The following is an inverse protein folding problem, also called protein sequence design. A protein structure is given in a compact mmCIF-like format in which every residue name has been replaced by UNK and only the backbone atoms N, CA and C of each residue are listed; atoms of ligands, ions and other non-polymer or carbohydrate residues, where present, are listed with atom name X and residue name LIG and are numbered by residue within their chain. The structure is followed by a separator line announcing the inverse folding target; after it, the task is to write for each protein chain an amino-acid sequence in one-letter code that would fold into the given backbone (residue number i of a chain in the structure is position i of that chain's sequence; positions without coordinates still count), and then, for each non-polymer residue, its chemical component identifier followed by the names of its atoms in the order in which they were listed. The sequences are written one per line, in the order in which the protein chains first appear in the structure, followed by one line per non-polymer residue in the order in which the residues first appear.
data_IF_436724411490
#
_entry.id   IF_436724411490
#
_cell.length_a   1.000
_cell.length_b   1.000
_cell.length_c   1.000
_cell.angle_alpha   90.00
_cell.angle_beta   90.00
_cell.angle_gamma   90.00
#
_symmetry.space_group_name_H-M   'P 1'
#
loop_
_entity.id
_entity.type
_entity.pdbx_description
1 polymer ?
#
# COMPACT_ATOMS: atom_id res chain seq x y z
N UNK A 1 -27.90 18.57 -42.00
CA UNK A 1 -27.74 18.50 -42.80
C UNK A 1 -26.08 18.93 -43.38
N UNK A 2 -25.89 17.85 -42.78
CA UNK A 2 -24.17 18.09 -43.10
C UNK A 2 -23.86 16.60 -44.00
N UNK A 3 -23.68 16.33 -44.72
CA UNK A 3 -23.16 14.97 -45.53
C UNK A 3 -21.68 14.37 -45.45
N UNK A 4 -22.48 12.82 -45.24
CA UNK A 4 -21.50 11.61 -44.80
C UNK A 4 -20.39 11.68 -45.97
N UNK A 5 -19.14 11.68 -45.31
CA UNK A 5 -18.38 10.59 -46.45
C UNK A 5 -17.22 9.84 -45.65
N UNK A 6 -16.35 8.80 -46.15
CA UNK A 6 -16.94 7.53 -46.73
C UNK A 6 -15.65 6.43 -46.61
N UNK A 7 -16.00 5.81 -46.49
CA UNK A 7 -15.13 4.47 -46.18
C UNK A 7 -13.73 4.04 -46.45
N UNK A 8 -12.63 3.70 -46.52
CA UNK A 8 -11.64 2.74 -47.07
C UNK A 8 -11.24 1.75 -45.66
N UNK A 9 -11.01 0.64 -46.09
CA UNK A 9 -10.43 -0.37 -45.47
C UNK A 9 -8.94 -0.75 -46.11
N UNK A 10 -8.16 -0.83 -45.53
CA UNK A 10 -7.33 -1.14 -45.88
C UNK A 10 -6.87 -2.93 -45.81
N UNK A 11 -7.37 -4.05 -46.05
CA UNK A 11 -6.83 -5.46 -46.22
C UNK A 11 -5.33 -5.81 -46.52
N UNK A 12 -5.01 -6.93 -45.48
CA UNK A 12 -4.04 -8.17 -46.37
C UNK A 12 -3.19 -8.73 -46.59
N UNK A 13 -2.37 -8.66 -45.37
CA UNK A 13 -1.31 -10.38 -46.14
C UNK A 13 0.42 -10.79 -45.39
N UNK A 14 0.42 -11.58 -45.02
CA UNK A 14 1.77 -12.35 -44.60
C UNK A 14 2.43 -12.15 -43.52
N UNK A 15 2.19 -13.41 -43.14
CA UNK A 15 2.59 -14.59 -43.25
C UNK A 15 4.36 -15.29 -43.78
N UNK A 16 5.19 -15.17 -42.77
CA UNK A 16 6.51 -15.36 -42.60
C UNK A 16 6.91 -16.39 -41.44
N UNK A 17 6.85 -17.58 -42.03
CA UNK A 17 7.85 -18.30 -41.71
C UNK A 17 9.02 -18.63 -40.24
N UNK A 18 8.64 -19.55 -40.03
CA UNK A 18 9.50 -20.60 -39.12
C UNK A 18 11.04 -20.71 -39.87
N UNK A 19 11.82 -19.98 -38.85
CA UNK A 19 13.46 -20.93 -39.20
C UNK A 19 13.78 -21.25 -37.96
N UNK A 20 14.34 -22.98 -38.19
CA UNK A 20 14.65 -23.69 -37.02
C UNK A 20 15.89 -23.93 -37.69
N UNK A 21 16.32 -23.24 -36.71
CA UNK A 21 18.37 -23.23 -36.12
C UNK A 21 18.39 -24.50 -35.72
N UNK A 22 18.73 -25.56 -35.89
CA UNK A 22 19.20 -26.66 -34.94
C UNK A 22 20.55 -26.87 -35.20
N UNK A 23 21.16 -25.81 -33.79
CA UNK A 23 22.39 -26.41 -33.41
C UNK A 23 22.74 -27.42 -33.32
N UNK A 24 24.04 -28.26 -33.81
CA UNK A 24 25.09 -29.66 -33.77
C UNK A 24 24.85 -29.71 -32.11
N UNK A 25 24.37 -30.93 -31.80
CA UNK A 25 24.87 -31.32 -30.35
C UNK A 25 26.31 -32.03 -30.35
N UNK A 26 26.70 -31.06 -29.50
CA UNK A 26 28.55 -31.56 -28.85
C UNK A 26 28.23 -32.49 -27.62
N UNK A 27 27.72 -33.48 -27.59
CA UNK A 27 27.57 -34.75 -26.27
C UNK A 27 29.31 -34.49 -25.93
N UNK A 28 29.46 -33.40 -25.02
CA UNK A 28 30.39 -33.83 -24.36
C UNK A 28 30.24 -34.99 -23.32
N UNK A 29 30.74 -35.99 -23.12
CA UNK A 29 30.94 -36.87 -22.30
C UNK A 29 30.95 -36.46 -20.64
N UNK A 30 30.64 -35.41 -19.95
CA UNK A 30 30.61 -35.65 -18.75
C UNK A 30 30.18 -36.66 -17.76
N UNK A 31 30.85 -37.91 -18.46
CA UNK A 31 30.81 -38.92 -17.43
C UNK A 31 31.71 -38.87 -16.06
N UNK A 32 31.02 -39.17 -14.83
CA UNK A 32 31.97 -39.29 -13.35
C UNK A 32 32.13 -37.55 -13.06
N UNK A 33 30.92 -36.81 -12.62
CA UNK A 33 30.34 -36.52 -11.76
C UNK A 33 29.98 -37.42 -10.37
N UNK A 34 30.96 -37.98 -10.01
CA UNK A 34 30.69 -38.45 -8.91
C UNK A 34 29.60 -38.45 -7.78
N UNK A 35 28.79 -38.71 -7.71
CA UNK A 35 27.83 -38.10 -6.87
C UNK A 35 28.11 -38.07 -5.31
N UNK A 36 28.82 -36.80 -5.04
CA UNK A 36 29.02 -36.15 -3.47
C UNK A 36 28.09 -37.02 -2.93
N UNK A 37 28.48 -37.74 -1.75
CA UNK A 37 27.50 -37.90 -0.83
C UNK A 37 26.85 -36.47 -0.14
N UNK A 38 25.14 -37.11 0.02
CA UNK A 38 24.63 -35.86 0.78
C UNK A 38 25.57 -35.70 1.89
N UNK A 39 25.34 -34.40 2.15
CA UNK A 39 26.14 -34.41 3.99
C UNK A 39 25.10 -34.82 4.91
N UNK A 40 25.96 -34.91 6.02
CA UNK A 40 25.31 -35.87 7.11
C UNK A 40 24.11 -34.86 7.71
N UNK A 41 22.89 -35.66 7.85
CA UNK A 41 21.80 -35.01 8.29
C UNK A 41 22.11 -34.73 9.76
N UNK A 42 22.35 -33.66 10.61
CA UNK A 42 22.43 -33.14 11.51
C UNK A 42 21.21 -33.43 12.07
N UNK A 43 21.25 -34.07 13.32
CA UNK A 43 19.66 -34.06 14.33
C UNK A 43 20.18 -33.14 15.11
N UNK A 44 19.01 -32.29 15.15
CA UNK A 44 18.75 -30.92 16.18
C UNK A 44 19.32 -29.56 16.16
N UNK A 45 19.03 -28.54 15.89
CA UNK A 45 19.45 -27.41 15.90
C UNK A 45 19.87 -27.06 14.54
N UNK A 46 18.92 -26.49 13.54
CA UNK A 46 20.09 -25.61 12.52
C UNK A 46 20.54 -24.80 12.83
N UNK A 47 22.07 -24.44 12.40
CA UNK A 47 23.30 -23.18 13.19
C UNK A 47 22.39 -21.82 13.40
N UNK A 48 21.31 -21.92 12.55
CA UNK A 48 20.74 -20.25 12.37
C UNK A 48 19.68 -20.21 13.33
N UNK A 49 18.76 -21.34 13.71
CA UNK A 49 18.28 -21.18 14.82
C UNK A 49 18.80 -21.59 15.91
N UNK A 50 20.04 -21.30 16.70
CA UNK A 50 20.58 -20.96 17.75
C UNK A 50 21.12 -19.84 18.29
N UNK A 51 20.86 -18.75 16.71
CA UNK A 51 21.45 -17.40 17.35
C UNK A 51 20.66 -16.73 18.01
N UNK A 52 20.59 -16.11 18.75
CA UNK A 52 19.98 -14.74 19.20
C UNK A 52 19.30 -13.90 18.02
N UNK A 53 18.24 -12.85 18.75
CA UNK A 53 18.29 -11.38 18.11
C UNK A 53 19.39 -10.69 17.59
N UNK A 54 20.30 -10.37 19.05
CA UNK A 54 21.44 -9.61 19.00
C UNK A 54 22.46 -10.22 17.76
N UNK A 55 22.65 -11.49 17.81
CA UNK A 55 23.53 -12.22 16.80
C UNK A 55 23.39 -12.11 16.00
N UNK A 56 22.05 -12.53 15.34
CA UNK A 56 21.32 -12.08 13.95
C UNK A 56 21.75 -10.46 13.40
N UNK A 57 21.57 -10.02 14.27
CA UNK A 57 21.90 -8.25 13.48
C UNK A 57 23.24 -7.72 13.16
N UNK A 58 24.18 -8.59 14.26
CA UNK A 58 25.24 -8.51 14.25
C UNK A 58 25.92 -8.89 13.38
N UNK A 59 25.45 -10.30 12.49
CA UNK A 59 25.79 -11.27 11.57
C UNK A 59 25.50 -10.82 10.25
N UNK A 60 26.57 -10.20 9.28
CA UNK A 60 26.32 -9.89 7.61
C UNK A 60 25.94 -11.20 7.33
N UNK A 61 24.78 -11.20 6.58
CA UNK A 61 23.75 -12.17 6.11
C UNK A 61 24.10 -12.12 4.32
N UNK A 62 24.33 -10.77 3.54
CA UNK A 62 24.42 -10.40 2.23
C UNK A 62 25.97 -9.97 2.43
N UNK A 63 26.38 -10.36 1.00
CA UNK A 63 27.53 -9.45 0.56
C UNK A 63 27.44 -9.23 -0.82
N UNK A 64 27.42 -8.37 -1.58
CA UNK A 64 27.90 -7.76 -2.70
C UNK A 64 29.44 -7.88 -3.76
N UNK A 65 30.54 -8.44 -2.92
CA UNK A 65 31.74 -8.46 -2.80
C UNK A 65 32.10 -10.04 -2.08
N UNK A 66 31.61 -11.66 -2.64
CA UNK A 66 31.84 -12.48 -2.21
C UNK A 66 33.36 -13.05 -2.17
N UNK A 67 33.94 -12.23 -3.32
CA UNK A 67 35.17 -12.82 -3.67
C UNK A 67 36.36 -12.14 -3.26
N UNK A 68 36.16 -11.29 -2.01
CA UNK A 68 36.91 -10.83 -1.11
C UNK A 68 37.33 -11.31 0.08
N UNK A 69 35.93 -13.06 0.48
CA UNK A 69 35.90 -13.32 1.86
C UNK A 69 37.49 -13.99 1.57
N UNK A 70 37.56 -14.10 3.14
CA UNK A 70 38.98 -14.78 3.74
C UNK A 70 38.27 -16.20 3.26
N UNK A 71 39.83 -17.27 3.24
CA UNK A 71 39.58 -18.45 3.38
C UNK A 71 38.21 -19.00 2.24
N UNK A 72 38.65 -18.40 1.25
CA UNK A 72 37.59 -18.51 -0.01
C UNK A 72 39.00 -19.81 -1.39
N UNK A 73 38.25 -21.10 -1.20
CA UNK A 73 39.09 -22.25 -1.95
C UNK A 73 38.20 -22.33 -3.40
N UNK A 74 38.86 -22.63 -4.42
CA UNK A 74 38.07 -23.17 -5.84
C UNK A 74 38.20 -24.21 -5.72
N UNK A 75 38.54 -25.26 -4.77
CA UNK A 75 38.27 -26.41 -4.70
C UNK A 75 37.61 -27.06 -4.89
N UNK A 76 37.31 -28.83 -5.44
CA UNK A 76 36.17 -29.09 -5.46
C UNK A 76 35.42 -29.10 -3.68
N UNK A 77 34.32 -28.93 -3.23
CA UNK A 77 33.88 -29.03 -2.15
C UNK A 77 34.35 -30.12 -0.98
N UNK A 78 34.89 -29.94 -0.11
CA UNK A 78 35.07 -31.36 -0.03
C UNK A 78 33.57 -31.97 1.11
N UNK A 79 33.61 -33.25 1.31
CA UNK A 79 32.76 -34.18 2.09
C UNK A 79 32.61 -34.49 3.67
N UNK A 80 32.09 -33.03 3.46
CA UNK A 80 31.56 -32.50 5.22
C UNK A 80 30.49 -32.01 5.00
N UNK A 81 30.18 -31.55 6.72
CA UNK A 81 28.87 -30.91 7.02
C UNK A 81 29.13 -29.65 6.37
N UNK A 82 28.43 -28.60 5.64
CA UNK A 82 28.27 -27.44 5.00
C UNK A 82 27.01 -26.71 5.57
N UNK A 83 27.42 -25.28 5.92
CA UNK A 83 25.80 -24.34 6.20
C UNK A 83 26.22 -23.09 4.95
N UNK A 84 25.08 -22.82 4.82
CA UNK A 84 25.09 -21.27 3.63
C UNK A 84 25.00 -20.47 4.87
N UNK A 85 26.52 -19.14 5.10
CA UNK A 85 26.76 -18.61 5.96
C UNK A 85 26.39 -17.38 5.42
N UNK A 86 26.46 -17.32 3.77
CA UNK A 86 26.00 -15.62 3.06
C UNK A 86 24.84 -16.02 1.62
N UNK A 87 24.42 -15.00 1.31
CA UNK A 87 23.98 -14.69 0.30
C UNK A 87 24.82 -13.89 0.00
N UNK A 88 24.95 -13.52 -1.81
CA UNK A 88 25.48 -12.91 -2.26
C UNK A 88 24.85 -12.80 -4.05
N UNK A 89 24.97 -11.25 -4.32
CA UNK A 89 24.15 -10.35 -5.06
C UNK A 89 25.16 -9.65 -5.98
N UNK A 90 25.65 -9.88 -6.80
CA UNK A 90 26.44 -8.94 -8.02
C UNK A 90 25.86 -8.48 -9.04
N UNK A 91 24.62 -8.15 -8.65
CA UNK A 91 23.90 -7.65 -10.06
C UNK A 91 24.14 -6.45 -10.06
N UNK A 92 25.00 -5.84 -11.18
CA UNK A 92 25.52 -4.44 -11.89
C UNK A 92 26.80 -4.04 -11.13
N UNK A 93 27.71 -5.04 -10.80
CA UNK A 93 29.40 -4.58 -10.62
C UNK A 93 29.84 -4.62 -11.57
N UNK A 94 31.30 -3.75 -11.63
CA UNK A 94 32.22 -3.92 -12.81
C UNK A 94 33.09 -5.10 -13.45
N UNK A 95 33.29 -5.72 -11.95
CA UNK A 95 33.81 -7.13 -12.22
C UNK A 95 33.08 -8.43 -12.87
N UNK A 96 31.99 -7.94 -13.20
CA UNK A 96 30.70 -9.43 -13.88
C UNK A 96 30.16 -10.47 -12.98
N UNK A 97 30.35 -11.48 -13.13
CA UNK A 97 29.63 -12.32 -12.41
C UNK A 97 31.12 -13.09 -11.62
N UNK A 98 30.20 -14.00 -10.77
CA UNK A 98 30.99 -14.43 -9.54
C UNK A 98 31.26 -16.09 -10.47
N UNK A 99 32.99 -16.40 -10.08
CA UNK A 99 33.04 -17.61 -10.44
C UNK A 99 32.78 -19.00 -9.47
N UNK A 100 31.61 -19.97 -9.78
CA UNK A 100 31.21 -20.76 -8.88
C UNK A 100 32.00 -22.39 -8.81
N UNK A 101 32.28 -22.52 -7.70
CA UNK A 101 33.27 -23.77 -7.19
C UNK A 101 32.75 -25.29 -8.98
N UNK A 102 31.66 -25.09 -8.87
CA UNK A 102 31.28 -26.37 -9.78
C UNK A 102 31.21 -26.03 -10.98
N UNK A 103 30.92 -24.87 -11.69
CA UNK A 103 30.81 -24.46 -13.34
C UNK A 103 32.57 -24.03 -13.80
N UNK A 104 33.61 -23.16 -12.60
CA UNK A 104 34.83 -23.27 -12.78
C UNK A 104 34.74 -22.26 -13.50
N UNK A 105 34.13 -21.07 -14.15
CA UNK A 105 33.95 -20.21 -14.59
C UNK A 105 32.89 -19.23 -14.48
N UNK A 106 33.25 -17.51 -14.49
CA UNK A 106 32.04 -16.41 -14.40
C UNK A 106 30.93 -16.25 -14.80
N UNK A 107 29.83 -17.35 -13.66
CA UNK A 107 28.57 -17.13 -14.75
C UNK A 107 27.44 -16.87 -14.13
N UNK A 108 27.38 -16.73 -12.75
CA UNK A 108 26.20 -16.60 -11.83
C UNK A 108 26.69 -14.78 -10.88
N UNK A 109 25.13 -14.19 -11.23
CA UNK A 109 25.12 -12.84 -10.44
C UNK A 109 24.91 -12.94 -9.26
N UNK A 110 24.13 -13.89 -8.62
CA UNK A 110 23.73 -14.54 -7.66
C UNK A 110 23.94 -16.10 -6.98
N UNK A 111 23.69 -16.32 -5.69
CA UNK A 111 23.91 -17.23 -4.81
C UNK A 111 24.48 -17.37 -3.56
N UNK A 112 25.11 -18.09 -3.19
CA UNK A 112 25.32 -18.57 -1.41
C UNK A 112 27.16 -18.85 -1.69
N UNK A 113 27.34 -18.27 -0.22
CA UNK A 113 28.62 -18.80 -0.11
C UNK A 113 28.33 -19.71 1.45
N UNK A 114 28.84 -21.42 1.04
CA UNK A 114 28.92 -22.37 1.85
C UNK A 114 30.30 -22.17 2.55
N UNK A 115 29.83 -22.72 3.60
CA UNK A 115 30.91 -22.88 4.55
C UNK A 115 30.70 -23.92 5.52
N UNK A 116 32.37 -24.46 5.61
CA UNK A 116 32.49 -26.13 5.92
C UNK A 116 33.05 -26.07 7.04
N UNK A 117 33.09 -26.87 7.80
CA UNK A 117 33.34 -27.06 9.30
C UNK A 117 34.51 -27.23 9.29
N UNK A 118 35.41 -27.28 8.25
CA UNK A 118 37.31 -26.92 8.06
C UNK A 118 37.70 -25.50 8.24
N UNK A 119 36.36 -24.71 8.11
CA UNK A 119 36.66 -22.80 7.85
C UNK A 119 36.24 -22.39 6.51
N UNK A 120 36.97 -23.38 5.51
CA UNK A 120 37.08 -22.94 4.54
C UNK A 120 35.78 -22.85 3.59
N UNK A 121 35.41 -21.95 2.63
CA UNK A 121 34.44 -21.09 2.00
C UNK A 121 34.52 -21.43 0.53
N UNK A 122 33.31 -21.52 0.15
CA UNK A 122 33.32 -21.84 -1.44
C UNK A 122 32.08 -20.94 -1.70
N UNK A 123 32.40 -20.24 -3.25
CA UNK A 123 31.41 -19.44 -4.21
C UNK A 123 30.30 -20.32 -4.89
N UNK A 124 28.71 -20.50 -4.19
CA UNK A 124 28.04 -21.47 -5.27
C UNK A 124 26.99 -20.51 -5.97
N UNK A 125 26.69 -20.55 -7.60
CA UNK A 125 25.74 -20.06 -7.52
C UNK A 125 24.22 -20.62 -7.11
N UNK A 126 22.97 -20.34 -6.85
CA UNK A 126 22.06 -21.10 -6.90
C UNK A 126 21.25 -21.71 -7.20
N UNK A 127 21.34 -21.95 -8.52
CA UNK A 127 21.16 -23.12 -9.25
C UNK A 127 22.02 -23.92 -9.35
N UNK A 128 23.51 -23.87 -9.14
CA UNK A 128 24.62 -25.35 -8.97
C UNK A 128 24.18 -25.49 -7.44
N UNK A 129 24.17 -24.83 -6.57
CA UNK A 129 23.63 -25.08 -5.43
C UNK A 129 22.56 -26.65 -5.21
N UNK A 130 21.52 -26.29 -5.57
CA UNK A 130 20.57 -27.29 -5.73
C UNK A 130 20.33 -28.15 -6.91
N UNK A 131 21.15 -28.13 -8.17
CA UNK A 131 21.66 -29.12 -8.40
C UNK A 131 22.43 -30.53 -7.71
N UNK A 132 23.97 -29.76 -7.10
CA UNK A 132 24.97 -30.45 -6.68
C UNK A 132 24.61 -31.10 -4.88
N UNK A 133 23.81 -29.99 -4.53
CA UNK A 133 23.73 -30.70 -3.14
C UNK A 133 22.50 -31.30 -2.90
N UNK A 134 21.25 -30.87 -3.75
CA UNK A 134 19.78 -31.64 -3.55
C UNK A 134 19.04 -30.94 -2.61
N UNK A 135 18.40 -31.68 -2.01
CA UNK A 135 17.00 -31.54 -0.74
C UNK A 135 17.79 -30.96 0.46
N UNK A 136 19.22 -31.35 0.85
CA UNK A 136 19.77 -30.50 1.83
C UNK A 136 20.21 -29.44 1.69
N UNK A 137 20.50 -29.06 0.09
CA UNK A 137 20.52 -27.40 -0.14
C UNK A 137 19.38 -26.79 0.13
N UNK A 138 18.15 -27.49 0.01
CA UNK A 138 16.46 -26.85 0.34
C UNK A 138 16.83 -26.40 1.83
N UNK A 139 17.32 -27.58 2.50
CA UNK A 139 16.67 -27.22 3.76
C UNK A 139 18.01 -26.07 4.39
N UNK A 140 18.98 -25.98 4.39
CA UNK A 140 19.86 -25.19 4.40
C UNK A 140 19.92 -23.47 3.91
N UNK A 141 19.37 -23.67 2.58
CA UNK A 141 18.85 -22.70 2.20
C UNK A 141 17.07 -21.89 2.96
N UNK A 142 16.44 -22.65 3.13
CA UNK A 142 15.25 -22.18 3.79
C UNK A 142 15.74 -21.76 5.69
N UNK A 143 16.82 -22.95 6.52
CA UNK A 143 16.82 -22.06 7.52
C UNK A 143 17.78 -20.94 7.51
N UNK A 144 18.26 -20.44 6.40
CA UNK A 144 18.99 -19.20 6.05
C UNK A 144 18.35 -18.26 5.67
N UNK A 145 17.28 -18.53 4.98
CA UNK A 145 16.16 -17.92 4.45
C UNK A 145 15.64 -17.35 5.53
N UNK A 146 15.23 -18.18 6.59
CA UNK A 146 14.58 -17.79 8.01
C UNK A 146 14.92 -16.48 8.81
N UNK A 147 16.16 -17.01 9.11
CA UNK A 147 17.36 -16.24 9.48
C UNK A 147 17.51 -15.23 9.05
N UNK A 148 17.40 -14.72 8.01
CA UNK A 148 17.27 -13.70 7.33
C UNK A 148 16.01 -12.48 7.40
N UNK A 149 15.08 -13.79 7.30
CA UNK A 149 13.74 -12.65 7.62
C UNK A 149 13.24 -12.58 8.95
N UNK A 150 14.09 -13.23 10.11
CA UNK A 150 13.47 -12.76 11.78
C UNK A 150 14.68 -11.91 11.13
N UNK A 151 16.01 -11.30 11.17
CA UNK A 151 16.95 -10.57 11.18
C UNK A 151 16.09 -9.07 10.39
N UNK A 152 15.43 -9.10 9.40
CA UNK A 152 14.82 -7.91 8.91
C UNK A 152 13.90 -7.52 9.46
N UNK A 153 13.45 -8.56 10.68
CA UNK A 153 11.57 -8.10 11.22
C UNK A 153 12.22 -7.65 12.77
N UNK A 154 13.30 -8.18 13.22
CA UNK A 154 13.59 -7.47 14.18
C UNK A 154 14.51 -6.09 13.95
N UNK A 155 15.41 -5.94 13.04
CA UNK A 155 15.56 -4.43 12.73
C UNK A 155 14.38 -3.71 12.53
N UNK A 156 13.08 -4.02 11.83
CA UNK A 156 11.84 -3.12 11.62
C UNK A 156 11.32 -3.01 13.18
N UNK A 157 10.94 -3.86 13.81
CA UNK A 157 10.94 -4.11 15.34
C UNK A 157 11.85 -2.80 15.93
N UNK A 158 13.11 -2.55 15.87
CA UNK A 158 13.98 -1.97 16.52
C UNK A 158 13.31 -0.49 16.13
N UNK A 159 13.21 -0.46 15.35
CA UNK A 159 13.44 0.97 14.50
C UNK A 159 11.42 1.54 15.18
N UNK A 160 10.65 1.01 14.87
CA UNK A 160 9.18 1.21 15.24
C UNK A 160 9.26 1.37 17.26
N UNK A 161 9.95 0.53 17.71
CA UNK A 161 10.36 0.76 19.36
C UNK A 161 11.29 1.65 19.38
N UNK A 162 11.90 2.17 18.54
CA UNK A 162 13.09 3.54 18.82
C UNK A 162 11.69 5.15 18.36
N UNK A 163 10.68 4.61 17.94
CA UNK A 163 10.23 5.83 17.38
C UNK A 163 8.49 5.70 18.25
N UNK A 164 8.72 4.84 19.26
CA UNK A 164 6.94 3.93 19.76
C UNK A 164 5.86 5.27 20.81
N UNK A 165 7.04 5.83 21.46
CA UNK A 165 6.18 7.20 22.13
C UNK A 165 6.48 8.12 20.57
N UNK A 166 6.94 8.60 20.03
CA UNK A 166 6.48 9.54 18.91
C UNK A 166 5.25 9.20 18.21
N UNK A 167 4.77 7.96 17.65
CA UNK A 167 3.80 7.53 17.25
C UNK A 167 2.55 7.60 17.82
N UNK A 168 2.98 7.14 19.30
CA UNK A 168 1.60 7.03 20.15
C UNK A 168 0.84 8.65 20.67
N UNK A 169 2.06 9.20 20.95
CA UNK A 169 1.74 10.81 20.89
C UNK A 169 1.28 11.30 19.81
N UNK A 170 1.89 11.39 18.84
CA UNK A 170 1.58 11.87 17.55
C UNK A 170 -0.12 11.67 17.12
N UNK A 171 -0.23 10.02 17.32
CA UNK A 171 -1.60 9.49 17.50
C UNK A 171 -2.75 10.34 18.04
N UNK A 172 -2.53 10.03 19.89
CA UNK A 172 -3.54 10.80 20.99
C UNK A 172 -3.57 12.26 20.13
N UNK A 173 -1.94 13.24 19.81
CA UNK A 173 -2.30 14.65 19.56
C UNK A 173 -3.20 14.51 18.39
N UNK A 174 -3.07 13.58 17.51
CA UNK A 174 -4.22 13.70 16.23
C UNK A 174 -5.56 13.98 16.81
N UNK A 175 -6.07 12.63 17.58
CA UNK A 175 -7.25 12.44 18.33
C UNK A 175 -7.31 13.58 18.42
N UNK A 176 -7.24 14.22 19.72
CA UNK A 176 -7.07 15.36 20.46
C UNK A 176 -7.48 17.05 19.69
N UNK A 177 -6.86 16.85 18.31
CA UNK A 177 -7.05 18.21 18.06
C UNK A 177 -8.39 18.75 17.45
N UNK A 178 -8.63 20.04 17.65
CA UNK A 178 -9.51 21.12 17.50
C UNK A 178 -10.43 20.27 16.61
N UNK A 179 -9.97 20.32 15.15
CA UNK A 179 -10.70 20.06 14.06
C UNK A 179 -11.20 18.83 13.92
N UNK A 180 -11.07 18.02 14.82
CA UNK A 180 -11.99 16.84 14.83
C UNK A 180 -13.29 17.01 15.30
N UNK A 181 -13.26 17.36 16.58
CA UNK A 181 -14.47 17.64 17.05
C UNK A 181 -15.10 19.17 15.87
N UNK A 182 -14.60 19.61 15.17
CA UNK A 182 -15.02 20.56 14.72
C UNK A 182 -15.30 19.97 13.41
N UNK A 183 -14.86 18.64 12.56
CA UNK A 183 -15.51 18.01 11.57
C UNK A 183 -16.75 17.18 11.74
N UNK A 184 -16.77 16.72 13.23
CA UNK A 184 -18.15 16.51 13.78
C UNK A 184 -19.54 17.35 13.99
N UNK A 185 -19.26 18.56 14.10
CA UNK A 185 -19.94 19.42 14.71
C UNK A 185 -20.31 20.26 12.89
N UNK A 186 -19.76 20.14 11.82
CA UNK A 186 -20.24 20.57 11.28
C UNK A 186 -20.47 19.92 9.98
N UNK A 187 -20.52 18.33 10.28
CA UNK A 187 -21.61 17.81 10.13
C UNK A 187 -22.78 17.74 10.60
N UNK A 188 -23.33 17.93 11.82
CA UNK A 188 -23.94 17.74 12.64
C UNK A 188 -25.07 18.81 12.00
N UNK A 189 -24.27 20.09 12.05
CA UNK A 189 -25.11 21.27 11.48
C UNK A 189 -25.61 21.57 10.12
N UNK A 190 -24.89 20.85 9.02
CA UNK A 190 -25.02 20.43 7.60
C UNK A 190 -26.43 19.29 7.86
N UNK A 191 -26.35 18.40 8.80
CA UNK A 191 -27.56 17.72 8.97
C UNK A 191 -28.97 18.63 9.46
N UNK A 192 -28.86 19.42 10.17
CA UNK A 192 -29.85 20.50 10.54
C UNK A 192 -29.72 21.45 10.00
N UNK A 193 -29.22 21.57 8.74
CA UNK A 193 -29.13 22.61 7.70
C UNK A 193 -30.20 21.81 6.45
N UNK A 194 -29.26 20.37 6.24
CA UNK A 194 -29.92 19.99 5.43
C UNK A 194 -31.70 19.38 5.50
N UNK A 195 -31.95 19.08 6.89
CA UNK A 195 -33.37 18.64 7.19
C UNK A 195 -33.31 17.01 7.64
N UNK A 196 -34.08 16.41 8.08
CA UNK A 196 -34.50 15.09 8.36
C UNK A 196 -35.05 14.45 7.23
N UNK A 197 -35.63 14.95 6.02
CA UNK A 197 -36.14 14.60 4.88
C UNK A 197 -34.99 14.19 3.61
N UNK A 198 -34.07 15.25 3.91
CA UNK A 198 -33.21 15.12 2.72
C UNK A 198 -32.23 14.42 2.80
N UNK A 199 -31.95 14.54 4.62
CA UNK A 199 -30.70 13.75 4.65
C UNK A 199 -30.09 12.42 4.38
N UNK A 200 -31.16 11.63 4.52
CA UNK A 200 -30.87 10.80 4.37
C UNK A 200 -30.44 9.83 2.58
N UNK A 201 -31.30 10.96 1.62
CA UNK A 201 -31.22 10.85 0.02
C UNK A 201 -29.58 11.47 -0.08
N UNK A 202 -28.86 12.27 0.77
CA UNK A 202 -27.74 12.94 0.70
C UNK A 202 -27.34 12.06 0.44
N UNK A 203 -27.28 11.02 1.73
CA UNK A 203 -26.13 10.13 2.18
C UNK A 203 -26.24 8.91 1.41
N UNK A 204 -27.51 8.69 1.21
CA UNK A 204 -27.20 7.64 -0.72
C UNK A 204 -26.61 7.89 -2.06
N UNK A 205 -26.78 9.39 -1.83
CA UNK A 205 -25.78 10.08 -3.20
C UNK A 205 -24.36 9.73 -2.50
N UNK A 206 -23.99 10.34 -1.49
CA UNK A 206 -22.28 10.12 -0.56
C UNK A 206 -22.35 8.46 -0.95
N UNK A 207 -22.89 7.70 -0.45
CA UNK A 207 -22.35 6.47 -0.47
C UNK A 207 -22.54 5.35 -1.76
N UNK A 208 -23.27 6.02 -2.80
CA UNK A 208 -23.12 6.08 -4.56
C UNK A 208 -21.92 6.51 -4.90
N UNK A 209 -21.89 6.97 -6.29
CA UNK A 209 -20.67 7.95 -7.20
C UNK A 209 -21.00 9.30 -6.49
N UNK A 210 -21.29 9.66 -5.70
CA UNK A 210 -21.56 11.32 -5.61
C UNK A 210 -22.73 11.91 -7.00
N UNK A 211 -23.23 11.49 -7.37
CA UNK A 211 -23.73 12.64 -8.30
C UNK A 211 -25.18 12.76 -7.97
N UNK A 212 -25.36 14.27 -7.68
CA UNK A 212 -26.74 14.78 -7.24
C UNK A 212 -27.44 14.72 -8.65
N UNK A 213 -28.78 14.07 -8.37
CA UNK A 213 -29.58 13.65 -9.12
C UNK A 213 -30.75 14.58 -8.81
N UNK A 214 -31.70 15.20 -9.10
CA UNK A 214 -32.69 16.42 -9.31
C UNK A 214 -33.61 15.58 -10.11
N UNK A 215 -34.92 15.18 -9.30
CA UNK A 215 -35.98 14.22 -9.97
C UNK A 215 -36.84 15.53 -10.42
N UNK A 216 -36.91 15.68 -11.91
CA UNK A 216 -37.72 17.29 -12.40
C UNK A 216 -39.26 16.03 -12.96
N UNK A 217 -40.13 16.92 -12.96
CA UNK A 217 -41.54 16.47 -13.73
C UNK A 217 -41.74 17.21 -14.76
N UNK A 218 -41.48 16.03 -15.72
CA UNK A 218 -41.07 17.01 -17.03
C UNK A 218 -42.56 16.61 -17.42
N UNK A 219 -43.43 18.16 -18.13
CA UNK A 219 -44.59 17.90 -19.39
C UNK A 219 -44.19 17.58 -20.42
N UNK A 220 -44.73 16.54 -20.89
CA UNK A 220 -44.65 16.05 -22.42
C UNK A 220 -45.55 16.46 -22.91
N UNK A 221 -44.98 17.38 -23.43
CA UNK A 221 -45.96 18.00 -24.66
C UNK A 221 -46.33 17.67 -25.86
N UNK A 222 -45.30 16.79 -26.26
CA UNK A 222 -45.44 15.69 -27.40
C UNK A 222 -46.66 15.20 -27.76
N UNK A 223 -46.96 14.43 -26.21
CA UNK A 223 -48.05 13.96 -25.56
C UNK A 223 -49.44 14.58 -25.64
N UNK A 224 -49.23 15.73 -25.18
CA UNK A 224 -50.34 16.64 -25.56
C UNK A 224 -50.83 17.47 -26.54
N UNK A 225 -50.19 17.28 -27.55
CA UNK A 225 -49.81 17.60 -28.95
C UNK A 225 -51.02 16.63 -29.68
N UNK A 226 -50.95 14.67 -29.24
CA UNK A 226 -51.01 13.76 -29.74
C UNK A 226 -52.80 13.42 -29.46
N UNK A 227 -53.11 14.42 -28.22
CA UNK A 227 -54.56 14.11 -27.32
C UNK A 227 -54.45 13.16 -26.70
N UNK A 228 -53.40 12.50 -26.53
CA UNK A 228 -53.48 11.44 -25.21
C UNK A 228 -53.38 11.94 -23.67
N UNK A 229 -53.65 13.34 -23.29
CA UNK A 229 -53.79 14.06 -22.10
C UNK A 229 -52.55 14.31 -21.48
N UNK A 230 -52.46 14.95 -20.07
CA UNK A 230 -51.42 15.64 -20.12
C UNK A 230 -50.43 13.95 -19.06
N UNK A 231 -49.61 13.94 -20.02
CA UNK A 231 -48.47 12.88 -19.03
C UNK A 231 -47.46 14.02 -18.18
N UNK A 232 -47.24 13.27 -17.06
CA UNK A 232 -46.23 14.33 -16.55
C UNK A 232 -45.09 12.97 -16.70
N UNK A 233 -43.76 12.64 -16.84
CA UNK A 233 -42.71 12.30 -17.10
C UNK A 233 -41.61 12.67 -15.65
N UNK A 234 -40.73 11.45 -15.35
CA UNK A 234 -40.00 12.28 -13.99
C UNK A 234 -38.62 12.11 -15.17
N UNK A 235 -38.25 12.74 -15.17
CA UNK A 235 -36.57 12.91 -15.59
C UNK A 235 -35.58 13.21 -14.40
N UNK A 236 -34.35 12.13 -14.40
CA UNK A 236 -33.70 12.36 -13.03
C UNK A 236 -32.69 13.15 -14.14
N UNK A 237 -32.04 14.66 -14.05
CA UNK A 237 -30.99 15.39 -14.29
C UNK A 237 -30.20 15.53 -13.49
N UNK A 238 -28.79 14.62 -13.59
CA UNK A 238 -27.56 14.81 -12.99
C UNK A 238 -26.16 15.26 -13.51
N UNK A 239 -25.94 16.47 -13.76
CA UNK A 239 -24.75 16.97 -14.43
C UNK A 239 -23.99 17.65 -13.28
N UNK A 240 -24.20 16.99 -12.35
CA UNK A 240 -23.09 17.61 -10.79
C UNK A 240 -22.87 16.13 -10.08
N UNK A 241 -21.93 16.55 -9.10
CA UNK A 241 -20.85 15.70 -8.08
C UNK A 241 -21.03 16.42 -7.00
N UNK A 242 -21.27 15.83 -5.47
CA UNK A 242 -21.39 16.31 -4.53
C UNK A 242 -19.99 16.21 -3.92
N UNK A 243 -19.40 17.45 -3.83
CA UNK A 243 -17.81 17.47 -3.60
C UNK A 243 -17.58 17.51 -2.46
N UNK A 244 -16.79 17.08 -1.80
CA UNK A 244 -16.70 16.69 -0.13
C UNK A 244 -18.15 15.36 0.43
N UNK A 245 -18.34 14.45 -0.64
CA UNK A 245 -18.62 13.73 -0.15
C UNK A 245 -18.85 13.01 1.26
N UNK A 246 -17.76 12.34 1.56
CA UNK A 246 -16.78 12.15 2.76
C UNK A 246 -17.33 13.14 4.11
N UNK A 247 -17.98 14.05 4.31
CA UNK A 247 -18.56 14.83 5.07
C UNK A 247 -20.19 14.36 5.55
N UNK A 248 -20.54 13.88 4.43
CA UNK A 248 -21.81 13.17 4.77
C UNK A 248 -22.17 11.59 4.83
N UNK A 249 -21.33 10.63 4.12
CA UNK A 249 -21.30 9.36 4.19
C UNK A 249 -21.43 8.75 5.22
N UNK A 250 -22.11 7.93 5.29
CA UNK A 250 -22.69 6.92 6.34
C UNK A 250 -21.19 5.79 6.76
N UNK A 251 -21.45 5.74 8.30
CA UNK A 251 -20.44 5.12 9.01
C UNK A 251 -20.05 6.07 10.35
N UNK A 252 -18.82 5.43 11.18
CA UNK A 252 -18.51 5.89 12.12
C UNK A 252 -17.68 7.43 11.76
N UNK A 253 -17.87 8.42 12.91
CA UNK A 253 -17.24 9.58 13.13
C UNK A 253 -16.07 9.68 12.90
N UNK A 254 -15.13 10.47 12.48
CA UNK A 254 -13.81 10.47 12.44
C UNK A 254 -13.32 10.10 13.53
N UNK A 255 -13.72 10.85 14.98
CA UNK A 255 -13.06 10.47 16.51
C UNK A 255 -13.34 9.14 16.86
N UNK A 256 -14.33 8.54 16.31
CA UNK A 256 -14.38 7.07 16.83
C UNK A 256 -13.64 6.59 16.24
N UNK A 257 -13.44 6.42 14.84
CA UNK A 257 -12.64 5.89 13.88
C UNK A 257 -11.18 6.30 14.35
N UNK A 258 -10.25 7.12 14.94
CA UNK A 258 -9.41 7.90 15.38
C UNK A 258 -9.29 6.87 16.71
N UNK A 259 -9.77 6.59 17.74
CA UNK A 259 -9.40 6.34 18.71
C UNK A 259 -9.69 4.33 18.54
N UNK A 260 -10.53 3.90 17.83
CA UNK A 260 -10.33 2.44 16.96
C UNK A 260 -8.85 2.46 16.68
N UNK A 261 -8.30 3.24 16.24
CA UNK A 261 -7.06 3.25 15.14
C UNK A 261 -6.13 3.16 16.35
N UNK A 262 -6.23 4.19 17.37
CA UNK A 262 -5.43 4.37 18.45
C UNK A 262 -5.10 3.37 19.57
N UNK A 263 -6.69 2.65 19.70
CA UNK A 263 -6.29 1.43 20.60
C UNK A 263 -5.49 0.16 19.93
N UNK A 264 -6.03 -0.24 18.39
CA UNK A 264 -4.83 -1.32 17.82
C UNK A 264 -4.00 -1.18 17.65
N UNK A 265 -3.11 0.31 17.46
CA UNK A 265 -1.86 0.92 17.45
C UNK A 265 -0.97 0.58 18.63
N UNK A 266 -1.45 0.64 19.94
CA UNK A 266 -1.01 0.97 21.03
C UNK A 266 -0.79 -1.07 21.09
N UNK A 267 -2.40 -2.03 20.74
CA UNK A 267 -2.23 -3.23 21.02
C UNK A 267 -1.03 -3.77 20.03
N UNK A 268 -0.93 -3.22 19.05
CA UNK A 268 0.69 -3.58 17.92
C UNK A 268 1.69 -3.15 18.33
N UNK A 269 2.01 -1.91 19.43
CA UNK A 269 3.39 -1.07 19.78
C UNK A 269 3.64 -2.11 21.25
N UNK A 270 2.59 -2.54 21.54
CA UNK A 270 2.62 -3.75 23.11
C UNK A 270 2.68 -4.51 22.57
N UNK A 271 3.02 -5.50 21.79
CA UNK A 271 2.97 -6.77 21.40
C UNK A 271 4.63 -6.91 20.38
N UNK A 272 5.07 -5.93 19.61
CA UNK A 272 6.13 -5.57 19.19
C UNK A 272 7.20 -4.88 20.44
N UNK A 273 6.54 -5.00 21.75
CA UNK A 273 7.30 -4.82 22.72
C UNK A 273 7.64 -5.96 23.78
N UNK A 274 7.19 -7.02 23.34
CA UNK A 274 7.79 -8.79 24.43
C UNK A 274 9.03 -8.66 23.54
N UNK A 275 9.68 -9.27 24.50
CA UNK A 275 10.55 -10.63 24.21
C UNK A 275 10.33 -11.62 23.73
N UNK A 276 11.31 -12.03 23.01
CA UNK A 276 10.65 -13.75 22.28
C UNK A 276 9.59 -13.65 21.15
N UNK A 277 9.32 -12.61 20.76
CA UNK A 277 7.98 -12.06 20.15
C UNK A 277 8.25 -13.17 18.64
N UNK A 278 7.57 -14.48 17.91
CA UNK A 278 8.22 -15.08 16.83
C UNK A 278 8.05 -14.52 15.63
N UNK A 279 8.37 -14.72 14.71
CA UNK A 279 8.67 -14.09 13.11
C UNK A 279 7.49 -14.33 12.45
N UNK A 280 7.09 -14.55 13.10
CA UNK A 280 5.21 -14.74 12.32
C UNK A 280 4.37 -13.45 12.79
N UNK A 281 4.73 -13.74 14.44
CA UNK A 281 4.06 -12.22 14.89
C UNK A 281 4.55 -11.40 14.42
N UNK A 282 6.08 -10.92 14.69
CA UNK A 282 6.99 -9.86 14.09
C UNK A 282 6.02 -9.04 12.57
N UNK A 283 6.22 -10.54 11.65
CA UNK A 283 5.63 -9.75 10.73
C UNK A 283 4.13 -9.35 10.37
N UNK A 284 3.42 -10.43 11.25
CA UNK A 284 1.84 -9.87 11.26
C UNK A 284 1.71 -8.06 11.72
N UNK A 285 2.41 -8.29 12.75
CA UNK A 285 2.35 -6.43 13.65
C UNK A 285 2.74 -5.18 12.78
N UNK A 286 3.97 -5.61 11.90
CA UNK A 286 4.39 -4.86 10.86
C UNK A 286 3.09 -4.73 9.80
N UNK A 287 2.78 -5.56 9.26
CA UNK A 287 1.45 -5.37 8.27
C UNK A 287 0.61 -4.53 8.84
N UNK A 288 0.25 -4.89 9.94
CA UNK A 288 -1.01 -4.36 10.49
C UNK A 288 -0.47 -2.54 10.92
N UNK A 289 0.36 -2.54 11.25
CA UNK A 289 1.45 -1.25 11.42
C UNK A 289 1.12 -0.01 10.07
N UNK A 290 1.81 -0.74 8.70
CA UNK A 290 0.92 -0.44 7.54
C UNK A 290 -0.58 -0.30 7.37
N UNK A 291 -1.26 -1.18 7.74
CA UNK A 291 -2.67 -0.90 7.51
C UNK A 291 -3.35 0.32 8.12
N UNK A 292 -2.62 0.08 9.55
CA UNK A 292 -2.85 1.65 10.42
C UNK A 292 -2.90 2.57 9.79
N UNK A 293 -1.42 2.75 9.32
CA UNK A 293 -1.31 3.98 8.55
C UNK A 293 -2.30 4.70 7.25
N UNK A 294 -2.65 3.25 6.43
CA UNK A 294 -3.56 3.72 5.59
C UNK A 294 -4.70 4.15 6.32
N UNK A 295 -5.21 3.59 7.15
CA UNK A 295 -6.71 4.35 7.72
C UNK A 295 -6.53 5.59 8.74
N UNK A 296 -5.07 6.11 9.11
CA UNK A 296 -4.52 7.04 9.72
C UNK A 296 -4.73 7.98 8.11
N UNK A 297 -4.72 7.79 7.01
CA UNK A 297 -4.45 8.16 5.85
C UNK A 297 -6.02 8.65 4.99
N UNK A 298 -6.98 7.68 5.06
CA UNK A 298 -8.21 7.75 4.71
C UNK A 298 -8.82 9.04 5.81
N UNK A 299 -8.50 8.99 6.94
CA UNK A 299 -9.14 9.50 7.76
C UNK A 299 -9.01 11.36 7.68
N UNK A 300 -7.42 11.29 7.23
CA UNK A 300 -7.48 12.73 6.97
C UNK A 300 -7.59 12.87 5.45
N UNK A 301 -7.39 12.32 4.44
CA UNK A 301 -8.68 12.52 3.72
C UNK A 301 -9.55 13.00 4.04
N UNK A 302 -10.88 12.12 4.63
CA UNK A 302 -12.14 12.53 4.81
C UNK A 302 -12.54 13.44 5.94
N UNK A 303 -11.52 13.91 6.58
CA UNK A 303 -11.15 15.44 7.15
C UNK A 303 -11.02 16.96 6.02
N UNK A 304 -9.99 16.04 5.00
CA UNK A 304 -10.40 17.19 3.61
C UNK A 304 -11.42 17.71 2.88
N UNK A 305 -12.34 17.07 2.87
CA UNK A 305 -14.13 16.77 2.51
C UNK A 305 -14.49 18.31 2.84
N UNK A 306 -14.04 18.63 4.13
CA UNK A 306 -14.59 19.85 4.85
C UNK A 306 -14.20 21.52 3.64
N UNK A 307 -13.12 21.31 3.55
CA UNK A 307 -12.25 22.14 2.54
C UNK A 307 -12.94 21.92 0.99
N UNK A 308 -13.25 20.62 0.78
CA UNK A 308 -13.62 20.53 -0.62
C UNK A 308 -14.72 20.87 -1.00
N UNK A 309 -15.85 20.65 0.37
CA UNK A 309 -17.15 21.05 0.21
C UNK A 309 -17.97 22.41 0.18
N UNK A 310 -17.11 23.24 1.09
CA UNK A 310 -16.98 24.78 1.54
C UNK A 310 -15.99 25.31 0.45
N UNK A 311 -15.10 24.79 -0.77
CA UNK A 311 -14.13 25.36 -1.70
C UNK A 311 -15.28 26.13 -2.96
N UNK A 312 -15.26 27.37 -2.81
CA UNK A 312 -16.26 28.07 -3.52
C UNK A 312 -15.19 28.63 -4.75
N UNK A 313 -14.70 27.83 -5.32
CA UNK A 313 -13.72 28.63 -6.51
C UNK A 313 -15.25 28.35 -7.41
N UNK A 314 -15.08 29.42 -8.85
CA UNK A 314 -16.54 29.95 -9.60
C UNK A 314 -17.17 28.71 -10.44
N UNK A 315 -18.12 28.13 -9.66
CA UNK A 315 -18.99 27.44 -9.83
C UNK A 315 -18.90 25.92 -8.99
N UNK A 316 -18.62 26.17 -7.85
CA UNK A 316 -18.05 25.17 -6.90
C UNK A 316 -19.10 24.36 -6.40
N UNK A 317 -18.44 22.82 -5.60
CA UNK A 317 -19.43 22.69 -4.30
C UNK A 317 -20.46 22.93 -4.11
N UNK A 318 -20.57 23.83 -3.41
CA UNK A 318 -21.34 24.62 -2.37
C UNK A 318 -22.63 25.03 -3.11
N UNK A 319 -22.15 25.96 -4.64
CA UNK A 319 -23.72 26.25 -5.52
C UNK A 319 -24.14 24.99 -6.11
N UNK A 320 -23.78 24.01 -6.42
CA UNK A 320 -24.42 22.77 -6.94
C UNK A 320 -25.12 22.24 -5.72
N UNK A 321 -24.78 22.22 -4.39
CA UNK A 321 -25.60 21.53 -3.69
C UNK A 321 -26.55 22.59 -3.09
N UNK A 322 -26.05 23.86 -2.80
CA UNK A 322 -27.48 24.34 -2.91
C UNK A 322 -28.19 24.52 -3.89
N UNK A 323 -28.57 24.52 -5.22
CA UNK A 323 -28.95 24.32 -6.27
C UNK A 323 -30.13 23.13 -5.94
N UNK A 324 -28.99 21.87 -5.65
CA UNK A 324 -29.80 20.34 -5.40
C UNK A 324 -31.12 20.47 -4.65
N UNK A 325 -30.59 21.12 -3.23
CA UNK A 325 -31.48 21.62 -2.00
C UNK A 325 -32.48 22.18 -2.35
N UNK A 326 -32.92 23.04 -3.37
CA UNK A 326 -34.04 24.29 -3.54
C UNK A 326 -34.69 23.09 -4.62
N UNK A 327 -34.12 22.63 -5.55
CA UNK A 327 -34.36 22.02 -6.75
C UNK A 327 -35.22 20.42 -5.95
N UNK A 328 -34.81 20.04 -4.50
CA UNK A 328 -35.59 19.05 -3.77
C UNK A 328 -36.06 19.99 -2.81
N UNK A 329 -36.92 20.48 -2.73
CA UNK A 329 -37.72 21.20 -1.84
C UNK A 329 -37.53 22.52 -0.52
N UNK A 330 -36.58 22.38 -0.77
CA UNK A 330 -35.79 23.04 0.31
C UNK A 330 -35.51 24.62 0.05
N UNK A 331 -36.43 25.32 0.48
CA UNK A 331 -36.51 26.87 -0.20
C UNK A 331 -35.51 27.76 0.80
N UNK A 332 -35.05 29.33 0.00
CA UNK A 332 -34.53 30.39 0.52
C UNK A 332 -32.94 29.92 1.15
N UNK A 333 -32.53 28.33 0.23
CA UNK A 333 -31.27 28.47 0.18
C UNK A 333 -30.05 29.61 -0.53
N UNK A 334 -29.64 30.03 -0.16
CA UNK A 334 -28.51 31.36 -0.65
C UNK A 334 -26.87 30.66 -0.20
N UNK A 335 -26.13 30.94 -1.25
CA UNK A 335 -24.58 30.81 -1.12
C UNK A 335 -24.28 32.38 -1.55
N UNK A 336 -23.50 32.71 0.27
CA UNK A 336 -22.82 34.22 -0.02
C UNK A 336 -21.09 33.90 -0.45
N UNK A 337 -20.71 34.65 -1.28
CA UNK A 337 -19.64 35.04 -1.36
C UNK A 337 -17.93 34.83 -0.22
N UNK A 338 -17.34 34.69 0.30
CA UNK A 338 -16.37 34.86 1.03
C UNK A 338 -16.52 35.47 2.40
N UNK A 339 -16.29 34.33 3.25
CA UNK A 339 -16.15 32.77 3.33
C UNK A 339 -17.44 32.07 2.91
N UNK A 340 -17.15 31.08 2.43
CA UNK A 340 -18.48 30.48 1.58
C UNK A 340 -19.52 30.17 3.05
N UNK A 341 -20.21 30.28 2.75
CA UNK A 341 -21.65 30.20 3.58
C UNK A 341 -22.75 29.82 3.15
N UNK A 342 -23.38 28.79 4.03
CA UNK A 342 -24.93 28.62 3.40
C UNK A 342 -25.94 29.30 4.29
N UNK A 343 -26.80 29.93 3.52
CA UNK A 343 -27.95 30.57 4.08
C UNK A 343 -29.19 30.08 4.21
N UNK A 344 -30.28 29.67 5.43
CA UNK A 344 -31.54 29.37 5.15
C UNK A 344 -32.49 30.33 5.07
N UNK A 345 -32.86 31.31 4.54
CA UNK A 345 -33.72 32.22 4.66
C UNK A 345 -35.41 32.06 5.09
N UNK A 346 -35.64 30.89 4.92
CA UNK A 346 -37.13 30.47 5.27
C UNK A 346 -37.05 30.46 7.24
N UNK A 347 -36.16 30.55 7.65
CA UNK A 347 -36.22 30.70 9.39
C UNK A 347 -37.15 31.95 9.85
N UNK A 348 -38.03 32.65 9.84
CA UNK A 348 -38.23 33.09 10.61
C UNK A 348 -37.81 33.82 11.92
N UNK A 349 -36.92 32.91 13.17
CA UNK A 349 -36.14 33.38 13.89
C UNK A 349 -34.73 32.93 14.47
N UNK A 350 -34.21 32.92 13.29
CA UNK A 350 -32.63 33.10 12.88
C UNK A 350 -32.06 32.28 11.80
N UNK A 351 -30.96 33.10 11.42
CA UNK A 351 -30.14 32.75 10.36
C UNK A 351 -29.00 31.33 10.28
N UNK A 352 -29.29 30.30 10.31
CA UNK A 352 -28.55 29.34 10.59
C UNK A 352 -27.29 29.47 9.04
N UNK A 353 -26.11 29.89 10.09
CA UNK A 353 -25.06 29.82 9.08
C UNK A 353 -24.47 28.53 9.24
N UNK A 354 -23.42 28.30 7.99
CA UNK A 354 -22.43 27.21 8.15
C UNK A 354 -21.54 27.12 7.32
N UNK A 355 -20.47 27.60 8.52
CA UNK A 355 -18.86 27.41 7.93
C UNK A 355 -17.84 27.12 8.63
N UNK A 356 -16.60 26.27 8.04
CA UNK A 356 -15.82 25.08 9.25
C UNK A 356 -14.93 27.04 9.63
N UNK A 357 -14.35 26.99 11.01
CA UNK A 357 -13.69 27.80 11.64
C UNK A 357 -12.74 28.29 10.78
N UNK A 358 -12.22 29.39 10.80
CA UNK A 358 -11.24 29.84 10.13
C UNK A 358 -9.64 29.54 10.29
N UNK A 359 -10.00 28.53 11.60
CA UNK A 359 -8.73 27.77 11.87
C UNK A 359 -8.54 26.48 11.24
N UNK A 360 -9.71 25.73 11.22
CA UNK A 360 -9.99 24.56 10.50
C UNK A 360 -8.68 24.00 10.03
N UNK A 361 -7.94 22.98 10.64
CA UNK A 361 -7.01 22.02 9.64
C UNK A 361 -6.96 21.11 9.99
N UNK A 362 -5.88 20.06 9.11
CA UNK A 362 -5.68 18.65 9.13
C UNK A 362 -4.56 18.01 9.71
N UNK A 363 -5.02 17.60 11.16
CA UNK A 363 -3.64 16.86 12.01
C UNK A 363 -3.56 15.50 11.28
N UNK A 364 -1.76 15.37 11.55
CA UNK A 364 -1.18 14.22 11.58
C UNK A 364 -0.44 13.96 10.61
N UNK A 365 -0.33 15.08 9.68
CA UNK A 365 0.82 15.06 8.91
C UNK A 365 1.98 14.30 9.30
N UNK A 366 2.95 14.69 10.25
CA UNK A 366 4.04 14.04 10.42
C UNK A 366 3.90 12.47 11.49
N UNK A 367 2.95 12.69 11.63
CA UNK A 367 2.62 10.76 12.28
C UNK A 367 2.39 10.04 10.70
N UNK A 368 2.40 10.57 9.73
CA UNK A 368 2.43 9.61 8.39
C UNK A 368 3.91 9.57 8.04
N UNK A 369 4.17 10.81 8.34
CA UNK A 369 5.99 10.37 8.14
C UNK A 369 6.41 9.65 8.55
N UNK A 370 6.23 9.73 10.26
CA UNK A 370 6.98 8.74 10.80
C UNK A 370 6.58 7.17 10.69
N UNK A 371 5.14 7.41 10.84
CA UNK A 371 4.44 5.74 10.85
C UNK A 371 5.32 5.16 9.54
N UNK A 372 5.61 6.12 8.10
CA UNK A 372 6.08 5.52 7.25
C UNK A 372 7.25 5.21 6.55
N UNK A 373 8.56 6.02 7.54
CA UNK A 373 9.74 5.93 7.79
C UNK A 373 9.95 4.20 8.31
N UNK A 374 8.69 3.95 9.77
CA UNK A 374 8.90 3.09 10.19
C UNK A 374 8.35 1.37 10.11
N UNK A 375 7.51 1.69 8.62
CA UNK A 375 6.77 0.68 7.95
C UNK A 375 7.38 0.11 6.79
N UNK A 376 8.33 0.59 6.09
CA UNK A 376 9.49 0.70 4.81
C UNK A 376 10.19 -0.66 5.10
N UNK A 377 10.06 -1.53 4.81
CA UNK A 377 11.05 -2.44 4.34
C UNK A 377 12.62 -2.12 4.12
N UNK A 378 13.40 -1.70 5.13
CA UNK A 378 14.88 -1.85 4.80
C UNK A 378 15.60 -1.96 3.32
N UNK A 379 15.33 -3.50 2.84
CA UNK A 379 15.89 -3.81 1.64
C UNK A 379 15.35 -3.73 0.55
N UNK A 380 14.59 -2.58 0.42
CA UNK A 380 14.09 -2.17 -0.69
C UNK A 380 14.40 -0.01 -0.54
N UNK A 381 15.43 0.19 0.12
CA UNK A 381 15.67 1.41 0.30
C UNK A 381 17.53 1.51 -0.22
N UNK A 382 18.19 -0.02 -0.73
CA UNK A 382 19.18 -0.06 -1.43
C UNK A 382 18.74 0.59 -3.66
N UNK A 383 18.76 1.67 -4.00
CA UNK A 383 19.32 2.25 -4.67
C UNK A 383 18.61 3.12 -5.29
N UNK A 384 18.71 4.91 -3.80
CA UNK A 384 19.06 5.74 -3.77
C UNK A 384 20.85 6.25 -3.56
N UNK A 385 21.61 6.15 -3.74
CA UNK A 385 22.88 6.37 -4.20
C UNK A 385 23.37 6.28 -5.09
N UNK A 386 24.05 7.28 -5.59
CA UNK A 386 24.57 8.86 -5.14
C UNK A 386 25.10 9.39 -6.80
#
# INVERSE_FOLDING_TARGET
MVCIADESPVEALANTRRSRYVAPSLKLECAYLEYLPPPSKSSAGTYWSTKTDDELLSTQLTTDDPESLEDLSEDQPPIEEALVEMAYNVSGRERGMVRCVFCKHPNHFNGVVMRYKSGTRRLVGRDCAGKHYGVTFDLLARDFDAARDRRDYVEQQRLVMARDRDILGMMAAMRADPSVAEFGEVRRRLREFVGEKLWPKLVRIADGDGRLVVERRVVNYAAMETGRGRQSVFALVGDSYLRGAELVRSGPTVAERLRDIEERLTGVVATLRRDGVSTGTLRQNIVMLADLLREVERERVRMRAVNTFFDGSNGGGLGKFASWLADNGKQGVSVLSLPYRLYDQGRSNGHLELCPSPHYRIPGADLIEVMRDTTVRPSKRRKATR
#
